data_IF_261758326149
#
_entry.id   IF_261758326149
#
_cell.length_a   1.000
_cell.length_b   1.000
_cell.length_c   1.000
_cell.angle_alpha   90.00
_cell.angle_beta   90.00
_cell.angle_gamma   90.00
#
_symmetry.space_group_name_H-M   'P 1'
#
loop_
_entity.id
_entity.type
_entity.pdbx_description
1 polymer ?
#
# COMPACT_ATOMS: atom_id res chain seq x y z
N UNK A 1 -46.45 129.99 -19.22
CA UNK A 1 -47.03 128.92 -19.70
C UNK A 1 -46.71 127.56 -19.69
N UNK A 2 -47.27 126.75 -18.84
CA UNK A 2 -46.56 125.30 -18.98
C UNK A 2 -47.09 124.52 -20.01
N UNK A 3 -46.36 124.49 -21.08
CA UNK A 3 -46.79 123.51 -22.27
C UNK A 3 -46.68 121.88 -22.00
N UNK A 4 -48.01 121.72 -21.34
CA UNK A 4 -48.34 120.04 -21.17
C UNK A 4 -48.05 119.41 -22.68
N UNK A 5 -47.21 118.54 -22.65
CA UNK A 5 -46.67 117.84 -23.46
C UNK A 5 -48.02 116.90 -24.00
N UNK A 6 -48.51 116.59 -25.35
CA UNK A 6 -49.79 116.59 -25.88
C UNK A 6 -49.42 114.76 -25.52
N UNK A 7 -50.67 114.33 -25.28
CA UNK A 7 -50.92 112.79 -24.90
C UNK A 7 -50.38 111.49 -25.58
N UNK A 8 -50.63 112.59 -27.19
CA UNK A 8 -49.21 111.59 -28.27
C UNK A 8 -47.59 111.32 -27.74
N UNK A 9 -47.49 112.65 -27.70
CA UNK A 9 -45.70 112.64 -26.88
C UNK A 9 -45.65 112.09 -25.79
N UNK A 10 -46.24 111.59 -24.91
CA UNK A 10 -45.98 110.92 -23.81
C UNK A 10 -46.78 109.90 -24.03
N UNK A 11 -47.58 108.64 -24.81
CA UNK A 11 -47.36 107.57 -25.53
C UNK A 11 -46.07 107.16 -26.06
N UNK A 12 -45.14 108.27 -27.06
CA UNK A 12 -43.97 108.09 -27.88
C UNK A 12 -42.71 107.87 -26.92
N UNK A 13 -43.01 108.82 -25.97
CA UNK A 13 -41.73 108.62 -24.83
C UNK A 13 -42.12 107.40 -23.67
N UNK A 14 -43.16 107.35 -23.88
CA UNK A 14 -43.54 105.95 -23.02
C UNK A 14 -43.04 104.39 -23.92
N UNK A 15 -43.31 104.79 -25.23
CA UNK A 15 -42.73 103.33 -26.17
C UNK A 15 -41.32 103.68 -26.26
N UNK A 16 -40.77 105.03 -26.71
CA UNK A 16 -39.15 104.76 -26.76
C UNK A 16 -38.44 104.41 -25.30
N UNK A 17 -39.29 104.81 -23.78
CA UNK A 17 -38.81 104.20 -22.43
C UNK A 17 -38.89 102.59 -22.74
N UNK A 18 -40.21 102.57 -23.05
CA UNK A 18 -39.94 100.40 -23.10
C UNK A 18 -38.86 99.99 -24.04
N UNK A 19 -38.56 100.23 -25.24
CA UNK A 19 -37.91 100.11 -26.29
C UNK A 19 -36.40 100.34 -25.67
N UNK A 20 -36.38 101.21 -25.15
CA UNK A 20 -35.10 101.44 -23.70
C UNK A 20 -34.78 100.47 -23.07
N UNK A 21 -35.65 100.12 -22.03
CA UNK A 21 -35.60 99.35 -20.97
C UNK A 21 -35.50 97.83 -21.85
N UNK A 22 -36.39 97.88 -22.65
CA UNK A 22 -35.95 96.37 -23.54
C UNK A 22 -34.73 96.06 -24.16
N UNK A 23 -33.59 96.74 -24.82
CA UNK A 23 -32.47 96.91 -25.06
C UNK A 23 -31.42 96.94 -23.63
N UNK A 24 -31.92 97.79 -22.67
CA UNK A 24 -31.22 97.70 -21.50
C UNK A 24 -31.13 95.96 -21.12
N UNK A 25 -32.14 95.47 -20.93
CA UNK A 25 -32.20 94.16 -20.53
C UNK A 25 -32.16 93.00 -21.28
N UNK A 26 -31.89 93.11 -22.52
CA UNK A 26 -31.16 92.19 -23.78
C UNK A 26 -29.93 92.09 -23.65
N UNK A 27 -29.43 93.54 -23.12
CA UNK A 27 -27.61 93.81 -22.85
C UNK A 27 -27.46 92.86 -21.49
N UNK A 28 -28.26 93.07 -20.76
CA UNK A 28 -27.90 92.78 -19.30
C UNK A 28 -28.05 91.33 -19.26
N UNK A 29 -29.01 90.62 -19.90
CA UNK A 29 -29.06 89.08 -20.47
C UNK A 29 -28.05 88.50 -21.17
N UNK A 30 -27.21 89.17 -22.04
CA UNK A 30 -26.25 88.93 -22.94
C UNK A 30 -24.93 89.03 -22.13
N UNK A 31 -24.93 90.24 -20.96
CA UNK A 31 -23.84 89.90 -19.95
C UNK A 31 -23.49 88.86 -18.95
N UNK A 32 -24.33 88.55 -18.73
CA UNK A 32 -25.49 87.54 -17.82
C UNK A 32 -24.87 86.15 -18.66
N UNK A 33 -25.16 85.73 -19.81
CA UNK A 33 -24.56 84.45 -20.32
C UNK A 33 -23.59 84.09 -20.35
N UNK A 34 -22.49 85.64 -20.34
CA UNK A 34 -21.30 85.41 -20.67
C UNK A 34 -20.71 85.23 -19.43
N UNK A 35 -21.50 85.69 -18.31
CA UNK A 35 -20.82 85.48 -17.02
C UNK A 35 -21.20 83.81 -16.32
N UNK A 36 -22.17 83.33 -16.90
CA UNK A 36 -22.65 81.92 -16.91
C UNK A 36 -22.19 81.31 -17.80
N UNK A 37 -21.67 81.61 -18.64
CA UNK A 37 -20.96 80.51 -19.13
C UNK A 37 -19.43 80.45 -19.22
N UNK A 38 -18.70 81.72 -18.24
CA UNK A 38 -17.30 81.50 -18.05
C UNK A 38 -17.45 80.77 -16.21
N UNK A 39 -18.04 80.42 -15.71
CA UNK A 39 -18.73 80.33 -15.00
C UNK A 39 -19.02 78.22 -14.72
N UNK A 40 -19.91 78.43 -15.91
CA UNK A 40 -19.67 76.89 -15.97
C UNK A 40 -18.69 76.28 -16.56
N UNK A 41 -17.77 77.28 -17.61
CA UNK A 41 -16.46 76.28 -18.03
C UNK A 41 -15.74 76.05 -16.84
N UNK A 42 -15.43 77.12 -15.95
CA UNK A 42 -15.00 77.05 -15.07
C UNK A 42 -15.00 76.03 -14.20
N UNK A 43 -16.35 75.71 -13.70
CA UNK A 43 -16.92 74.35 -12.95
C UNK A 43 -16.46 72.90 -13.67
N UNK A 44 -16.68 73.10 -14.83
CA UNK A 44 -16.36 71.73 -15.77
C UNK A 44 -15.63 71.80 -15.54
N UNK A 45 -14.23 72.76 -15.70
CA UNK A 45 -12.60 72.26 -15.82
C UNK A 45 -12.59 71.31 -14.36
N UNK A 46 -12.87 72.07 -13.40
CA UNK A 46 -12.61 71.46 -11.69
C UNK A 46 -13.27 70.04 -12.07
N UNK A 47 -14.39 69.77 -12.62
CA UNK A 47 -15.01 68.75 -12.45
C UNK A 47 -14.14 67.65 -13.31
N UNK A 48 -13.93 68.52 -14.52
CA UNK A 48 -13.05 66.90 -15.14
C UNK A 48 -11.60 66.99 -14.95
N UNK A 49 -10.82 67.82 -13.78
CA UNK A 49 -9.42 67.67 -12.84
C UNK A 49 -10.11 66.69 -11.77
N UNK A 50 -10.89 67.01 -11.28
CA UNK A 50 -11.05 65.95 -9.85
C UNK A 50 -11.81 64.63 -10.19
N UNK A 51 -11.79 64.62 -12.06
CA UNK A 51 -12.64 63.23 -12.23
C UNK A 51 -11.67 62.28 -12.66
N UNK A 52 -11.02 62.87 -13.26
CA UNK A 52 -9.42 62.63 -13.95
C UNK A 52 -8.14 62.22 -12.73
N UNK A 53 -8.13 62.89 -11.69
CA UNK A 53 -7.68 62.51 -10.56
C UNK A 53 -8.57 61.43 -9.86
N UNK A 54 -9.75 61.06 -9.84
CA UNK A 54 -10.12 60.57 -8.86
C UNK A 54 -10.51 58.71 -9.54
N UNK A 55 -10.62 58.97 -11.46
CA UNK A 55 -10.18 57.83 -12.29
C UNK A 55 -9.05 57.35 -12.41
N UNK A 56 -7.63 58.07 -12.73
CA UNK A 56 -6.30 57.65 -12.01
C UNK A 56 -6.02 56.95 -11.01
N UNK A 57 -6.73 57.28 -9.67
CA UNK A 57 -6.42 56.85 -8.20
C UNK A 57 -7.27 55.64 -8.45
N UNK A 58 -8.51 55.22 -8.91
CA UNK A 58 -9.41 54.05 -8.82
C UNK A 58 -8.95 53.02 -9.86
N UNK A 59 -8.50 53.42 -11.23
CA UNK A 59 -7.68 52.66 -12.11
C UNK A 59 -6.09 51.90 -12.12
N UNK A 60 -5.40 52.87 -10.90
CA UNK A 60 -4.38 52.24 -10.30
C UNK A 60 -4.45 51.27 -9.39
N UNK A 61 -5.59 51.80 -8.57
CA UNK A 61 -6.15 50.50 -7.58
C UNK A 61 -6.77 49.41 -8.19
N UNK A 62 -7.43 49.08 -9.23
CA UNK A 62 -8.25 48.30 -9.98
C UNK A 62 -6.68 47.31 -10.76
N UNK A 63 -5.82 47.82 -11.27
CA UNK A 63 -4.48 47.49 -11.69
C UNK A 63 -4.01 46.58 -10.68
N UNK A 64 -4.12 47.25 -9.45
CA UNK A 64 -2.95 46.19 -8.58
C UNK A 64 -4.07 45.18 -7.70
N UNK A 65 -5.08 45.44 -7.68
CA UNK A 65 -6.52 44.11 -7.31
C UNK A 65 -6.37 42.94 -8.84
N UNK A 66 -5.63 43.28 -9.72
CA UNK A 66 -6.05 42.48 -10.79
C UNK A 66 -4.71 42.33 -10.75
N UNK A 67 -4.00 42.21 -10.77
CA UNK A 67 -2.57 42.13 -10.32
C UNK A 67 -2.62 40.87 -9.11
N UNK A 68 -2.89 41.37 -7.81
CA UNK A 68 -3.10 40.25 -6.99
C UNK A 68 -3.56 39.30 -7.66
N UNK A 69 -5.05 39.23 -7.92
CA UNK A 69 -5.78 37.77 -8.24
C UNK A 69 -5.23 37.32 -9.24
N UNK A 70 -4.36 38.39 -10.33
CA UNK A 70 -3.52 37.51 -11.01
C UNK A 70 -2.47 36.65 -10.89
N UNK A 71 -1.88 37.11 -9.57
CA UNK A 71 -0.58 36.47 -8.94
C UNK A 71 -1.28 35.49 -7.93
N UNK A 72 -2.70 35.38 -7.72
CA UNK A 72 -2.99 34.25 -6.87
C UNK A 72 -4.07 33.43 -7.06
N UNK A 73 -4.42 33.61 -8.04
CA UNK A 73 -4.37 32.46 -10.49
C UNK A 73 -3.69 31.69 -10.64
N UNK A 74 -2.30 32.76 -10.57
CA UNK A 74 -1.37 32.08 -11.30
C UNK A 74 -0.42 30.85 -10.11
N UNK A 75 -1.04 30.76 -9.32
CA UNK A 75 -0.18 30.62 -8.20
C UNK A 75 -1.15 29.27 -7.90
N UNK A 76 -2.57 28.65 -7.69
CA UNK A 76 -2.91 28.28 -7.94
C UNK A 76 -3.53 27.36 -8.83
N UNK A 77 -3.27 27.65 -10.29
CA UNK A 77 -2.78 27.13 -11.72
C UNK A 77 -1.68 26.37 -11.31
N UNK A 78 0.13 27.07 -10.81
CA UNK A 78 0.68 25.99 -11.08
C UNK A 78 0.79 24.97 -9.82
N UNK A 79 0.32 25.27 -8.96
CA UNK A 79 -0.50 24.35 -7.81
C UNK A 79 -1.01 22.91 -8.23
N UNK A 80 -1.91 23.36 -8.87
CA UNK A 80 -2.67 22.32 -9.49
C UNK A 80 -2.32 21.34 -10.64
N UNK A 81 -1.58 22.36 -11.32
CA UNK A 81 -0.16 21.87 -12.39
C UNK A 81 0.88 20.56 -11.30
N UNK A 82 1.47 21.39 -10.57
CA UNK A 82 1.98 20.26 -9.76
C UNK A 82 1.42 18.88 -9.08
N UNK A 83 0.19 19.24 -8.58
CA UNK A 83 -1.11 18.20 -8.41
C UNK A 83 -1.29 17.17 -9.40
N UNK A 84 -1.47 17.61 -10.54
CA UNK A 84 -1.54 16.62 -11.76
C UNK A 84 -0.46 16.19 -12.45
N UNK A 85 0.62 16.80 -12.28
CA UNK A 85 2.04 15.97 -12.35
C UNK A 85 2.44 15.13 -11.48
N UNK A 86 2.10 14.96 -10.51
CA UNK A 86 2.41 14.46 -9.15
C UNK A 86 1.59 12.85 -9.42
N UNK A 87 0.00 13.34 -9.48
CA UNK A 87 -0.91 12.56 -10.15
C UNK A 87 -0.64 11.53 -10.77
N UNK A 88 0.14 11.93 -12.50
CA UNK A 88 0.45 11.20 -13.18
C UNK A 88 1.92 10.92 -12.79
N UNK A 89 2.54 10.92 -12.27
CA UNK A 89 3.73 9.93 -11.59
C UNK A 89 3.47 8.80 -10.82
N UNK A 90 2.26 8.95 -9.35
CA UNK A 90 1.80 8.18 -8.85
C UNK A 90 0.92 7.00 -10.11
N UNK A 91 -0.10 7.56 -10.85
CA UNK A 91 -0.57 7.02 -11.84
C UNK A 91 0.56 5.63 -13.12
N UNK A 92 1.54 6.54 -12.97
CA UNK A 92 2.67 5.87 -13.72
C UNK A 92 3.23 4.21 -12.79
N UNK A 93 3.55 5.01 -11.45
CA UNK A 93 4.34 3.84 -10.20
C UNK A 93 3.03 2.80 -10.08
N UNK A 94 1.60 3.48 -9.86
CA UNK A 94 0.70 2.12 -9.51
C UNK A 94 0.84 1.58 -10.89
N UNK A 95 0.93 1.64 -12.30
CA UNK A 95 0.56 0.80 -13.18
C UNK A 95 2.48 -0.28 -13.69
N UNK A 96 3.23 0.32 -13.17
CA UNK A 96 4.25 -0.24 -13.00
C UNK A 96 4.30 -1.16 -11.92
N UNK A 97 3.55 -0.93 -10.54
CA UNK A 97 3.67 -2.23 -9.83
C UNK A 97 2.12 -3.44 -10.37
N UNK A 98 1.45 -2.94 -10.69
CA UNK A 98 0.56 -3.26 -11.17
C UNK A 98 0.93 -4.52 -12.02
N UNK A 99 1.79 -4.30 -13.32
CA UNK A 99 2.36 -4.96 -13.73
C UNK A 99 3.76 -5.94 -13.71
N UNK A 100 4.48 -5.57 -12.11
CA UNK A 100 5.29 -6.23 -11.90
C UNK A 100 4.89 -7.32 -10.75
N UNK A 101 3.33 -6.99 -10.07
CA UNK A 101 2.76 -7.91 -9.50
C UNK A 101 2.08 -8.84 -10.92
N UNK A 102 1.34 -8.51 -11.82
CA UNK A 102 1.20 -9.19 -12.79
C UNK A 102 2.46 -10.31 -13.43
N UNK A 103 3.20 -9.77 -13.69
CA UNK A 103 4.55 -10.93 -14.02
C UNK A 103 4.93 -11.61 -12.76
N UNK A 104 4.63 -11.39 -11.20
CA UNK A 104 5.22 -12.28 -10.31
C UNK A 104 4.05 -13.48 -10.33
N UNK A 105 2.75 -13.05 -10.84
CA UNK A 105 1.60 -13.83 -10.65
C UNK A 105 1.62 -15.23 -11.56
N UNK A 106 2.13 -14.48 -12.96
CA UNK A 106 2.69 -15.59 -14.10
C UNK A 106 3.38 -16.40 -13.70
N UNK A 107 4.86 -16.14 -13.07
CA UNK A 107 5.68 -16.61 -12.66
C UNK A 107 5.66 -17.69 -11.77
N UNK A 108 4.12 -17.30 -10.85
CA UNK A 108 3.96 -18.40 -9.67
C UNK A 108 2.85 -19.28 -10.00
N UNK A 109 2.16 -19.07 -11.35
CA UNK A 109 1.14 -20.02 -12.11
C UNK A 109 2.28 -20.89 -12.66
N UNK A 110 3.22 -20.11 -13.58
CA UNK A 110 4.34 -21.30 -14.16
C UNK A 110 4.81 -22.29 -13.06
N UNK A 111 5.34 -22.16 -12.02
CA UNK A 111 5.67 -22.81 -10.88
C UNK A 111 4.87 -24.12 -10.14
N UNK A 112 3.37 -23.26 -10.20
CA UNK A 112 1.91 -24.36 -9.63
C UNK A 112 1.88 -25.10 -10.70
N UNK A 113 2.21 -24.60 -12.12
CA UNK A 113 1.54 -25.74 -13.35
C UNK A 113 3.14 -27.26 -13.19
N UNK A 114 4.16 -26.50 -12.70
CA UNK A 114 5.62 -27.46 -12.93
C UNK A 114 5.41 -28.19 -11.74
N UNK A 115 5.01 -27.73 -10.60
CA UNK A 115 4.86 -28.56 -9.30
C UNK A 115 3.82 -29.65 -9.23
N UNK A 116 2.66 -29.42 -9.97
CA UNK A 116 1.10 -29.93 -10.30
C UNK A 116 1.54 -31.31 -11.19
N UNK A 117 2.61 -30.53 -12.25
CA UNK A 117 3.37 -31.99 -13.06
C UNK A 117 4.18 -32.64 -12.32
N UNK A 118 4.62 -32.16 -11.44
CA UNK A 118 6.18 -33.05 -10.44
C UNK A 118 5.17 -33.87 -9.56
N UNK A 119 4.16 -33.40 -8.84
CA UNK A 119 3.40 -34.20 -8.02
C UNK A 119 2.51 -35.10 -8.94
N UNK A 120 1.81 -35.31 -9.71
CA UNK A 120 1.37 -36.27 -10.84
C UNK A 120 1.94 -37.12 -10.82
N UNK A 121 3.55 -36.82 -11.78
CA UNK A 121 4.51 -37.98 -12.34
C UNK A 121 4.89 -38.68 -10.77
N UNK A 122 5.22 -38.16 -10.00
CA UNK A 122 5.50 -39.13 -8.36
C UNK A 122 4.11 -39.79 -7.70
N UNK A 123 3.17 -39.11 -8.37
CA UNK A 123 2.07 -40.80 -7.80
C UNK A 123 1.79 -41.33 -8.79
N UNK A 124 2.33 -41.22 -9.67
CA UNK A 124 1.81 -41.86 -11.03
C UNK A 124 3.39 -42.95 -10.55
N UNK A 125 4.44 -42.83 -9.93
CA UNK A 125 5.89 -43.76 -9.99
C UNK A 125 5.23 -44.57 -8.86
N UNK A 126 4.90 -43.97 -7.77
CA UNK A 126 4.51 -44.75 -6.24
C UNK A 126 3.06 -45.76 -6.57
N UNK A 127 2.12 -45.74 -7.41
CA UNK A 127 1.45 -46.70 -7.80
C UNK A 127 1.93 -47.26 -8.63
N UNK A 128 3.25 -47.62 -9.53
CA UNK A 128 3.84 -48.21 -10.46
C UNK A 128 4.27 -49.70 -9.23
N UNK A 129 4.98 -48.38 -8.47
CA UNK A 129 6.07 -49.14 -6.96
C UNK A 129 5.00 -49.73 -6.33
N UNK A 130 4.26 -49.33 -6.08
CA UNK A 130 2.53 -50.12 -4.93
C UNK A 130 2.37 -51.41 -5.87
N UNK A 131 1.94 -51.17 -6.99
CA UNK A 131 1.89 -52.71 -7.67
C UNK A 131 2.79 -53.45 -8.06
N UNK A 132 4.12 -53.17 -8.31
CA UNK A 132 5.30 -54.11 -8.03
C UNK A 132 5.81 -54.87 -6.74
N UNK A 133 5.20 -53.84 -5.55
CA UNK A 133 5.51 -54.63 -4.04
C UNK A 133 4.25 -55.46 -3.34
N UNK A 134 2.87 -54.99 -4.47
CA UNK A 134 2.27 -56.43 -4.14
C UNK A 134 1.95 -57.42 -4.85
N UNK A 135 2.42 -57.23 -5.99
CA UNK A 135 3.35 -58.76 -6.87
C UNK A 135 4.60 -59.61 -6.50
N UNK A 136 5.39 -58.95 -5.78
CA UNK A 136 6.46 -59.38 -4.98
C UNK A 136 5.89 -60.47 -4.03
N UNK A 137 4.87 -59.39 -3.05
CA UNK A 137 4.66 -60.26 -2.15
C UNK A 137 3.47 -61.44 -1.94
N UNK A 138 2.96 -61.47 -3.22
CA UNK A 138 2.06 -62.21 -3.59
C UNK A 138 2.68 -63.53 -3.98
N UNK A 139 4.18 -63.01 -4.75
CA UNK A 139 4.91 -64.48 -5.06
C UNK A 139 5.82 -65.20 -3.55
N UNK A 140 5.72 -63.76 -3.14
CA UNK A 140 6.22 -64.64 -1.27
C UNK A 140 5.25 -65.34 -0.16
N UNK A 141 4.24 -65.34 -0.65
CA UNK A 141 2.83 -65.60 0.18
C UNK A 141 3.17 -67.10 -0.50
N UNK A 142 3.19 -67.04 -2.38
CA UNK A 142 2.99 -68.66 -2.68
C UNK A 142 3.78 -69.15 -2.33
N UNK A 143 5.20 -69.01 -2.14
CA UNK A 143 6.15 -69.51 -1.78
C UNK A 143 5.96 -69.89 -0.39
N UNK A 144 5.53 -69.36 0.61
CA UNK A 144 5.12 -69.51 1.75
C UNK A 144 4.26 -70.56 2.18
N UNK A 145 3.64 -70.33 1.04
CA UNK A 145 2.27 -71.63 1.57
C UNK A 145 2.65 -72.38 0.80
N UNK A 146 3.59 -72.90 -0.59
CA UNK A 146 4.24 -74.15 -0.35
C UNK A 146 5.27 -74.62 0.50
N UNK A 147 5.74 -73.94 0.90
CA UNK A 147 6.83 -74.58 2.22
C UNK A 147 6.02 -75.21 3.39
N UNK A 148 4.71 -74.12 3.63
CA UNK A 148 3.94 -74.69 4.74
C UNK A 148 3.30 -75.90 4.00
N UNK A 149 2.80 -76.38 3.11
CA UNK A 149 2.30 -77.84 2.42
C UNK A 149 3.16 -78.92 2.10
N UNK A 150 4.55 -78.58 2.32
CA UNK A 150 5.94 -79.50 2.25
C UNK A 150 5.79 -79.83 3.85
N UNK A 151 5.23 -79.36 5.08
CA UNK A 151 5.67 -79.44 6.22
C UNK A 151 4.64 -80.82 6.92
N UNK A 152 3.19 -80.68 6.29
CA UNK A 152 2.23 -81.45 6.58
C UNK A 152 1.75 -82.96 6.03
N UNK A 153 3.18 -83.01 5.03
CA UNK A 153 3.17 -84.55 4.55
C UNK A 153 3.98 -85.75 5.24
N UNK A 154 4.88 -84.96 6.42
CA UNK A 154 5.46 -85.82 7.01
C UNK A 154 5.22 -85.57 8.78
N UNK A 155 3.49 -86.03 8.94
CA UNK A 155 3.03 -86.02 10.07
C UNK A 155 3.08 -87.89 10.64
N UNK A 156 3.81 -88.48 10.09
CA UNK A 156 3.53 -89.91 10.68
C UNK A 156 5.00 -90.80 11.24
N UNK A 157 5.41 -90.22 12.32
CA UNK A 157 6.60 -91.40 13.12
C UNK A 157 6.41 -90.30 14.60
N UNK A 158 5.79 -90.95 15.46
CA UNK A 158 6.46 -90.28 16.86
C UNK A 158 7.89 -91.21 17.33
N UNK A 159 8.72 -90.45 17.87
CA UNK A 159 10.28 -90.84 18.14
C UNK A 159 10.04 -90.02 20.14
N UNK A 160 10.51 -89.87 20.64
CA UNK A 160 10.04 -89.25 22.17
C UNK A 160 11.02 -88.45 22.44
N UNK A 161 10.21 -87.54 22.91
CA UNK A 161 10.89 -85.71 23.13
C UNK A 161 11.59 -85.40 23.94
N UNK A 162 12.69 -86.61 24.66
CA UNK A 162 13.17 -85.95 25.60
C UNK A 162 14.97 -85.86 26.06
N UNK A 163 16.06 -86.13 24.37
CA UNK A 163 16.93 -86.25 24.50
C UNK A 163 17.38 -84.65 23.37
N UNK A 164 16.46 -84.02 22.40
CA UNK A 164 17.29 -83.03 21.80
C UNK A 164 16.50 -81.72 22.02
N UNK A 165 16.31 -81.56 23.57
CA UNK A 165 15.97 -80.26 24.30
C UNK A 165 17.23 -79.99 24.99
N UNK A 166 17.66 -80.76 25.41
CA UNK A 166 19.32 -81.05 26.03
C UNK A 166 20.63 -80.46 25.65
N UNK A 167 19.94 -80.28 24.27
CA UNK A 167 21.36 -80.04 23.28
C UNK A 167 21.30 -78.67 22.91
N UNK A 168 19.91 -77.90 22.81
CA UNK A 168 19.60 -76.71 22.79
C UNK A 168 19.56 -75.63 23.33
N UNK A 169 19.22 -75.83 24.65
CA UNK A 169 19.48 -75.13 25.67
C UNK A 169 20.79 -74.45 26.36
N UNK A 170 21.81 -74.96 26.08
CA UNK A 170 23.20 -74.81 25.72
C UNK A 170 24.08 -74.02 24.54
N UNK A 171 23.08 -73.09 23.75
CA UNK A 171 23.68 -72.74 22.78
C UNK A 171 23.10 -71.40 22.63
N UNK A 172 21.99 -70.29 23.32
CA UNK A 172 21.97 -69.75 23.03
C UNK A 172 21.29 -69.00 24.20
N UNK A 173 22.08 -69.25 25.09
CA UNK A 173 21.93 -67.61 26.19
C UNK A 173 23.76 -66.66 26.46
N UNK A 174 23.57 -66.21 25.41
CA UNK A 174 24.70 -64.99 25.21
C UNK A 174 24.96 -64.37 23.92
N UNK A 175 23.93 -63.22 23.85
CA UNK A 175 23.73 -62.13 23.16
C UNK A 175 22.18 -60.73 23.26
N UNK A 176 22.01 -60.86 24.35
CA UNK A 176 21.53 -59.50 24.43
C UNK A 176 20.77 -59.11 25.83
N UNK A 177 21.88 -59.34 26.57
CA UNK A 177 21.98 -58.51 28.00
C UNK A 177 23.26 -57.63 28.40
N UNK A 178 24.01 -57.09 26.86
CA UNK A 178 24.99 -56.41 26.93
C UNK A 178 24.32 -54.97 26.96
N UNK A 179 23.15 -54.67 26.23
CA UNK A 179 22.79 -52.81 25.78
C UNK A 179 22.40 -52.67 27.29
N UNK A 180 21.34 -53.33 28.14
CA UNK A 180 20.99 -52.75 29.17
C UNK A 180 21.79 -52.66 30.63
N UNK A 181 22.44 -53.78 30.59
CA UNK A 181 23.73 -52.93 31.87
C UNK A 181 24.34 -51.81 31.65
N UNK A 182 24.70 -51.78 30.37
CA UNK A 182 25.26 -50.50 29.97
C UNK A 182 24.69 -48.75 30.20
N UNK A 183 23.48 -48.99 30.28
CA UNK A 183 22.55 -47.60 30.66
C UNK A 183 22.32 -47.70 32.28
N UNK A 184 22.44 -48.44 32.67
CA UNK A 184 22.36 -48.29 34.12
C UNK A 184 23.90 -47.90 34.86
N UNK A 185 24.31 -48.14 34.01
CA UNK A 185 26.12 -47.68 34.19
C UNK A 185 26.18 -46.14 34.05
N UNK A 186 25.51 -45.86 33.21
CA UNK A 186 25.62 -44.51 32.83
C UNK A 186 24.43 -43.24 34.14
N UNK A 187 23.09 -44.13 34.29
CA UNK A 187 22.65 -43.33 35.63
C UNK A 187 23.97 -42.93 37.11
N UNK A 188 24.35 -44.40 37.28
CA UNK A 188 24.73 -44.43 38.68
C UNK A 188 26.22 -43.64 38.38
N UNK A 189 26.85 -43.12 37.74
CA UNK A 189 27.89 -42.43 37.46
C UNK A 189 27.69 -41.25 37.80
N UNK A 190 26.05 -40.69 37.23
CA UNK A 190 25.66 -39.57 36.77
C UNK A 190 25.05 -39.44 38.45
N UNK A 191 24.50 -40.08 39.12
CA UNK A 191 24.08 -39.57 40.73
C UNK A 191 25.31 -39.96 41.56
N UNK A 192 26.29 -40.24 41.13
CA UNK A 192 27.89 -39.72 41.93
C UNK A 192 28.39 -38.54 41.61
N UNK A 193 27.72 -38.16 40.68
CA UNK A 193 28.14 -36.30 40.67
C UNK A 193 29.20 -36.09 39.36
N UNK A 194 29.46 -37.32 38.45
CA UNK A 194 30.24 -37.32 37.44
C UNK A 194 29.93 -36.40 36.70
N UNK A 195 30.91 -35.69 35.58
CA UNK A 195 30.46 -34.49 34.33
C UNK A 195 30.14 -35.39 33.16
N UNK A 196 29.00 -35.31 32.20
CA UNK A 196 28.38 -36.02 31.31
C UNK A 196 29.64 -36.03 30.32
N UNK A 197 30.90 -35.56 30.37
CA UNK A 197 31.84 -35.41 29.63
C UNK A 197 32.68 -36.96 30.05
N UNK A 198 32.68 -36.35 31.52
CA UNK A 198 33.46 -37.71 32.04
C UNK A 198 33.21 -39.53 31.92
N UNK A 199 31.92 -39.24 31.98
CA UNK A 199 31.23 -40.33 32.16
C UNK A 199 31.71 -41.18 30.39
N UNK A 200 31.63 -40.17 29.38
CA UNK A 200 31.49 -40.64 28.21
C UNK A 200 32.79 -41.27 27.92
N UNK A 201 33.65 -40.64 28.54
CA UNK A 201 35.37 -40.88 28.46
C UNK A 201 35.46 -42.11 29.39
N UNK A 202 34.79 -42.43 30.19
CA UNK A 202 35.05 -43.76 31.27
C UNK A 202 34.54 -44.40 30.85
N UNK A 203 33.50 -44.75 30.21
CA UNK A 203 32.49 -45.86 29.38
C UNK A 203 32.69 -46.31 28.09
N UNK A 204 33.41 -44.92 27.38
CA UNK A 204 34.20 -45.21 25.88
C UNK A 204 32.66 -44.91 24.91
N UNK A 205 31.68 -44.31 25.35
CA UNK A 205 30.70 -44.09 24.68
C UNK A 205 30.25 -42.77 24.11
N UNK A 206 30.00 -42.53 22.85
CA UNK A 206 29.61 -41.02 22.25
C UNK A 206 28.83 -39.70 23.35
N UNK A 207 28.94 -39.05 23.20
CA UNK A 207 28.39 -37.78 24.28
C UNK A 207 27.34 -37.84 24.32
N UNK A 208 26.65 -37.74 22.91
CA UNK A 208 25.09 -37.63 22.78
C UNK A 208 24.47 -38.57 23.05
N UNK A 209 25.05 -39.99 23.03
CA UNK A 209 24.12 -40.97 23.78
C UNK A 209 24.17 -41.04 25.08
N UNK A 210 24.94 -40.64 25.94
CA UNK A 210 24.87 -40.37 27.55
C UNK A 210 24.01 -39.38 27.62
N UNK A 211 23.84 -37.83 26.69
CA UNK A 211 22.93 -37.00 27.25
C UNK A 211 21.53 -37.74 26.99
N UNK A 212 21.27 -38.36 25.90
CA UNK A 212 20.11 -39.57 25.86
C UNK A 212 19.59 -39.94 26.44
N UNK A 213 20.47 -41.18 27.04
CA UNK A 213 19.87 -42.02 27.88
C UNK A 213 19.80 -41.07 29.86
N UNK A 214 20.45 -40.01 29.75
CA UNK A 214 20.11 -39.23 31.09
C UNK A 214 18.54 -38.48 30.32
N UNK A 215 18.96 -37.40 29.43
CA UNK A 215 17.35 -36.92 29.17
C UNK A 215 16.19 -37.83 29.28
N UNK A 216 16.09 -39.13 28.74
CA UNK A 216 14.79 -39.93 29.13
C UNK A 216 14.46 -40.48 30.34
N UNK A 217 15.76 -40.72 31.27
CA UNK A 217 15.53 -40.85 32.72
C UNK A 217 15.30 -39.56 33.37
N UNK A 218 15.24 -38.37 33.15
CA UNK A 218 14.77 -37.03 33.63
C UNK A 218 13.09 -36.93 33.30
N UNK A 219 12.79 -37.06 32.21
CA UNK A 219 11.73 -36.86 31.70
C UNK A 219 10.87 -38.02 31.56
N UNK A 220 11.16 -39.46 32.75
CA UNK A 220 10.64 -40.83 32.92
C UNK A 220 9.69 -40.40 34.76
N UNK A 221 10.89 -39.20 35.12
CA UNK A 221 10.26 -39.34 36.49
C UNK A 221 8.75 -37.97 36.41
#
# INVERSE_FOLDING_TARGET
MSERLSSKDKENLQKLTRDQIESIIKDKMADANVELEDKLSATIDEAMDELDRRTDKETNTKILAISEYSDNVLESVDKSHKEVTFMYSMLNDKQKDATEMTKKLSELEDTLVALDSAVSKKLDLLRDKELEIEDERRVLEEQKAAFASEKEDNLSKQIPFNEALAEKFSEETSNSDTKSNGNMEILTLHDEGLSEVEIAKKLGRGLGEVKFVLGLYQEGR
#
